data_IF_287659560594
#
_entry.id   IF_287659560594
#
_cell.length_a   1.000
_cell.length_b   1.000
_cell.length_c   1.000
_cell.angle_alpha   90.00
_cell.angle_beta   90.00
_cell.angle_gamma   90.00
#
_symmetry.space_group_name_H-M   'P 1'
#
loop_
_entity.id
_entity.type
_entity.pdbx_description
1 polymer ?
#
# COMPACT_ATOMS: atom_id res chain seq x y z
N UNK A 1 8.21 -22.42 -5.52
CA UNK A 1 7.96 -20.56 -5.38
C UNK A 1 8.15 -20.40 -7.09
N UNK A 2 9.90 -20.67 -7.34
CA UNK A 2 9.78 -20.17 -8.50
C UNK A 2 9.16 -19.93 -9.77
N UNK A 3 8.52 -21.39 -10.16
CA UNK A 3 7.25 -21.55 -10.85
C UNK A 3 6.21 -20.51 -10.59
N UNK A 4 5.77 -20.59 -9.58
CA UNK A 4 4.84 -19.48 -9.40
C UNK A 4 4.99 -17.94 -9.75
N UNK A 5 5.98 -17.87 -9.32
CA UNK A 5 6.59 -16.37 -9.70
C UNK A 5 6.92 -15.79 -11.56
N UNK A 6 7.35 -16.69 -11.97
CA UNK A 6 7.56 -16.87 -13.26
C UNK A 6 5.76 -17.04 -14.03
N UNK A 7 5.21 -17.55 -13.23
CA UNK A 7 3.63 -17.54 -13.76
C UNK A 7 3.27 -16.41 -13.81
N UNK A 8 3.19 -15.33 -12.56
CA UNK A 8 2.63 -14.16 -12.01
C UNK A 8 3.39 -13.40 -12.99
N UNK A 9 4.83 -13.04 -13.39
CA UNK A 9 5.41 -12.39 -14.83
C UNK A 9 5.21 -12.30 -15.89
N UNK A 10 5.14 -14.10 -16.05
CA UNK A 10 4.07 -14.05 -17.76
C UNK A 10 2.86 -13.41 -17.59
N UNK A 11 1.93 -13.74 -16.74
CA UNK A 11 0.71 -13.14 -16.55
C UNK A 11 0.52 -11.92 -16.78
N UNK A 12 1.52 -10.82 -15.93
CA UNK A 12 1.75 -9.64 -15.65
C UNK A 12 2.26 -8.75 -17.25
N UNK A 13 3.27 -9.73 -17.53
CA UNK A 13 3.72 -9.56 -19.22
C UNK A 13 2.61 -9.42 -20.67
N UNK A 14 1.64 -10.40 -19.96
CA UNK A 14 0.50 -10.40 -20.95
C UNK A 14 -0.46 -9.45 -21.46
N UNK A 15 -0.86 -8.42 -20.07
CA UNK A 15 -1.63 -7.24 -20.18
C UNK A 15 -1.05 -6.03 -20.59
N UNK A 16 0.50 -5.92 -20.87
CA UNK A 16 0.97 -4.85 -21.79
C UNK A 16 0.77 -4.86 -23.35
N UNK A 17 -0.11 -5.38 -23.85
CA UNK A 17 -0.32 -5.32 -25.35
C UNK A 17 -1.58 -4.74 -25.68
N UNK A 18 -2.07 -4.06 -25.18
CA UNK A 18 -3.24 -3.47 -25.79
C UNK A 18 -4.04 -2.34 -24.61
N UNK A 19 -3.88 -1.04 -24.70
CA UNK A 19 -4.24 0.50 -24.65
C UNK A 19 -3.65 0.74 -23.02
N UNK A 20 -2.72 1.55 -23.12
CA UNK A 20 -2.38 2.47 -22.09
C UNK A 20 -3.42 2.43 -20.68
N UNK A 21 -4.02 1.51 -19.93
CA UNK A 21 -4.52 1.30 -18.78
C UNK A 21 -3.53 0.54 -17.55
N UNK A 22 -2.72 0.26 -17.31
CA UNK A 22 -1.58 0.00 -16.74
C UNK A 22 -0.78 0.75 -16.40
N UNK A 23 -0.42 0.72 -14.61
CA UNK A 23 0.14 2.12 -14.24
C UNK A 23 1.23 0.95 -13.30
N UNK A 24 2.27 1.47 -13.31
CA UNK A 24 3.36 0.69 -11.88
C UNK A 24 3.97 1.47 -10.89
N UNK A 25 4.34 1.76 -9.85
CA UNK A 25 4.63 2.60 -9.02
C UNK A 25 4.78 1.89 -7.78
N UNK A 26 4.20 2.54 -6.64
CA UNK A 26 4.37 2.20 -5.09
C UNK A 26 4.45 3.81 -4.13
N UNK A 27 4.38 3.06 -2.92
CA UNK A 27 5.29 3.68 -1.56
C UNK A 27 6.49 3.47 -1.12
N UNK A 28 7.18 4.52 -0.39
CA UNK A 28 7.78 4.49 0.24
C UNK A 28 7.79 5.00 1.66
N UNK A 29 8.19 4.48 2.64
CA UNK A 29 7.80 4.92 4.10
C UNK A 29 8.87 5.23 4.78
N UNK A 30 9.68 6.21 5.98
CA UNK A 30 10.54 5.95 6.74
C UNK A 30 10.07 7.03 7.79
N UNK A 31 10.37 6.11 9.22
CA UNK A 31 10.31 6.96 10.42
C UNK A 31 11.33 6.22 11.53
N UNK A 32 11.96 8.04 11.40
CA UNK A 32 13.41 7.62 12.23
C UNK A 32 13.17 8.15 13.63
N UNK A 33 12.86 7.55 14.79
CA UNK A 33 13.05 8.44 16.09
C UNK A 33 13.98 7.46 17.00
N UNK A 34 14.57 8.53 18.19
CA UNK A 34 15.30 7.88 18.90
C UNK A 34 15.76 6.74 19.70
N UNK A 35 14.22 6.30 19.58
CA UNK A 35 14.37 4.52 20.18
C UNK A 35 13.22 3.59 19.25
N UNK A 36 12.80 4.46 18.08
CA UNK A 36 12.08 3.51 17.15
C UNK A 36 12.46 3.72 15.40
N UNK A 37 12.78 2.54 14.70
CA UNK A 37 13.02 2.77 13.22
C UNK A 37 12.43 2.31 12.67
N UNK A 38 11.83 2.67 11.00
CA UNK A 38 11.01 1.57 10.42
C UNK A 38 10.92 2.25 8.91
N UNK A 39 10.83 1.13 7.90
CA UNK A 39 11.56 1.36 6.84
C UNK A 39 10.41 0.64 6.10
N UNK A 40 9.91 1.31 5.03
CA UNK A 40 8.58 0.81 4.08
C UNK A 40 8.92 0.65 2.59
N UNK A 41 8.35 -0.22 2.16
CA UNK A 41 8.42 -0.36 0.48
C UNK A 41 7.37 -0.58 -0.03
N UNK A 42 6.45 -0.29 -0.38
CA UNK A 42 5.23 -0.99 -1.08
C UNK A 42 5.25 -1.09 -2.92
N UNK A 43 5.87 -1.56 -3.32
CA UNK A 43 5.72 -1.59 -5.09
C UNK A 43 4.66 -2.06 -5.34
N UNK A 44 3.59 -1.61 -6.31
CA UNK A 44 2.37 -1.86 -6.97
C UNK A 44 2.58 -1.80 -8.54
N UNK A 45 1.15 -2.57 -8.97
CA UNK A 45 1.31 -2.77 -9.80
C UNK A 45 -0.73 -2.54 -10.41
N UNK A 46 -1.16 -1.54 -11.24
CA UNK A 46 -2.57 -1.66 -11.59
C UNK A 46 -3.13 -1.88 -12.74
N UNK A 47 -4.51 -1.95 -12.98
CA UNK A 47 -5.21 -2.01 -14.51
C UNK A 47 -6.28 -1.06 -14.18
N UNK A 48 -6.59 0.18 -15.41
CA UNK A 48 -7.42 0.81 -15.05
C UNK A 48 -8.87 -0.28 -16.16
N UNK A 49 -9.63 -0.45 -15.44
CA UNK A 49 -10.73 -1.04 -16.26
C UNK A 49 -11.31 -0.34 -16.76
N UNK A 50 -12.24 0.85 -16.28
CA UNK A 50 -11.99 2.18 -16.91
C UNK A 50 -12.10 3.39 -15.86
N UNK A 51 -12.56 4.85 -16.48
CA UNK A 51 -12.35 5.84 -15.74
C UNK A 51 -12.48 5.70 -14.32
N UNK A 52 -13.23 5.03 -13.36
CA UNK A 52 -13.87 4.97 -12.56
C UNK A 52 -13.35 3.96 -11.62
N UNK A 53 -13.38 2.60 -12.34
CA UNK A 53 -12.48 1.43 -11.84
C UNK A 53 -11.32 1.17 -11.82
N UNK A 54 -10.23 0.50 -10.98
CA UNK A 54 -9.29 0.24 -11.08
C UNK A 54 -8.94 -0.80 -9.89
N UNK A 55 -8.10 -1.65 -10.66
CA UNK A 55 -7.93 -3.07 -9.96
C UNK A 55 -6.39 -2.76 -9.68
N UNK A 56 -6.02 -3.10 -8.78
CA UNK A 56 -4.09 -3.38 -8.51
C UNK A 56 -3.70 -4.48 -6.98
N UNK A 57 -2.36 -4.46 -7.11
CA UNK A 57 -1.76 -5.49 -6.53
C UNK A 57 -0.25 -4.54 -6.12
N UNK A 58 -0.46 -5.10 -4.53
CA UNK A 58 0.73 -4.59 -4.10
C UNK A 58 1.36 -5.69 -3.32
N UNK A 59 2.75 -5.20 -3.19
CA UNK A 59 3.42 -5.78 -2.27
C UNK A 59 4.64 -5.44 -1.46
N UNK A 60 3.85 -5.39 0.06
CA UNK A 60 4.67 -4.55 0.99
C UNK A 60 5.95 -4.88 2.06
N UNK A 61 7.29 -4.62 2.28
CA UNK A 61 7.75 -4.95 2.96
C UNK A 61 7.96 -3.80 4.14
N UNK A 62 8.45 -4.02 4.96
CA UNK A 62 8.57 -3.34 6.34
C UNK A 62 9.71 -3.46 7.20
N UNK A 63 10.11 -3.10 7.25
CA UNK A 63 11.32 -3.29 8.60
C UNK A 63 11.25 -1.94 9.64
N UNK A 64 11.09 -3.14 10.84
CA UNK A 64 10.78 -2.19 12.11
C UNK A 64 11.96 -2.72 13.00
N UNK A 65 12.24 -1.54 13.81
CA UNK A 65 13.76 -1.68 15.16
C UNK A 65 13.31 -0.94 16.46
N UNK A 66 13.06 -1.43 17.21
CA UNK A 66 12.29 -1.01 18.58
C UNK A 66 13.78 -1.01 19.66
N UNK A 67 14.25 -0.16 20.27
CA UNK A 67 14.98 -0.03 21.40
C UNK A 67 14.49 0.46 22.83
N UNK A 68 14.68 -0.46 23.81
CA UNK A 68 14.11 -0.39 24.94
C UNK A 68 15.02 -0.66 25.95
N UNK A 69 15.11 0.71 27.00
CA UNK A 69 16.24 0.69 27.95
C UNK A 69 15.31 -0.25 29.32
N UNK A 70 16.10 -1.25 29.71
CA UNK A 70 15.63 -2.26 30.82
C UNK A 70 16.61 -2.33 32.28
N UNK A 71 16.80 -1.81 33.24
CA UNK A 71 17.81 -1.89 33.75
C UNK A 71 19.25 -1.31 33.23
N UNK A 72 19.18 -0.47 32.51
CA UNK A 72 20.66 0.12 32.43
C UNK A 72 21.18 -0.45 30.51
N UNK A 73 20.73 -1.58 30.65
CA UNK A 73 20.96 -2.04 29.21
C UNK A 73 19.71 -2.03 27.91
N UNK A 74 20.46 -1.63 26.98
CA UNK A 74 19.54 -1.56 25.83
C UNK A 74 19.21 -2.81 24.75
N UNK A 75 17.93 -3.26 24.72
CA UNK A 75 17.57 -3.97 24.11
C UNK A 75 16.99 -3.79 22.74
N UNK A 76 17.69 -4.28 22.18
CA UNK A 76 16.63 -4.05 20.28
C UNK A 76 16.07 -5.64 19.76
N UNK A 77 14.96 -4.77 19.69
CA UNK A 77 13.96 -5.77 18.82
C UNK A 77 13.72 -5.58 17.48
N UNK A 78 13.76 -6.12 16.15
CA UNK A 78 13.69 -6.19 15.28
C UNK A 78 12.47 -7.00 14.00
N UNK A 79 11.62 -6.47 13.67
CA UNK A 79 10.37 -7.01 12.93
C UNK A 79 10.63 -6.71 11.59
N UNK A 80 10.23 -7.95 10.93
CA UNK A 80 9.67 -7.58 9.50
C UNK A 80 8.38 -7.74 8.94
N UNK A 81 8.07 -7.20 8.21
CA UNK A 81 6.75 -7.92 8.09
C UNK A 81 7.04 -7.93 6.35
N UNK A 82 6.40 -9.04 5.71
CA UNK A 82 6.03 -9.00 4.03
C UNK A 82 4.56 -9.21 3.70
N UNK A 83 3.87 -8.42 3.26
CA UNK A 83 2.47 -8.36 3.00
C UNK A 83 2.10 -8.38 1.73
N UNK A 84 1.04 -8.85 1.07
CA UNK A 84 0.24 -8.54 0.04
C UNK A 84 -1.02 -7.96 0.07
N UNK A 85 -0.73 -6.64 -0.86
CA UNK A 85 -2.01 -5.85 -0.67
C UNK A 85 -2.92 -5.78 -2.23
N UNK A 86 -4.13 -6.41 -2.45
CA UNK A 86 -4.77 -6.50 -3.33
C UNK A 86 -5.93 -5.15 -2.92
N UNK A 87 -6.28 -4.03 -4.18
CA UNK A 87 -7.24 -3.23 -3.98
C UNK A 87 -7.97 -3.24 -5.03
N UNK A 88 -9.22 -2.33 -4.70
CA UNK A 88 -9.70 -1.95 -6.06
C UNK A 88 -10.03 -0.53 -5.77
N UNK A 89 -10.28 0.11 -6.47
CA UNK A 89 -10.23 1.75 -6.17
C UNK A 89 -11.60 2.38 -7.62
N UNK A 90 -11.92 2.85 -6.70
CA UNK A 90 -13.13 4.23 -7.02
C UNK A 90 -12.91 5.26 -7.43
N UNK A 91 -12.70 6.02 -8.55
CA UNK A 91 -12.56 7.67 -8.38
C UNK A 91 -14.08 7.76 -8.62
N UNK A 92 -14.20 8.85 -7.70
CA UNK A 92 -15.57 9.35 -6.86
C UNK A 92 -15.65 10.63 -8.01
N UNK A 93 -14.50 11.72 -8.47
CA UNK A 93 -14.75 12.26 -9.15
C UNK A 93 -13.52 13.01 -9.72
N UNK A 94 -13.11 13.43 -10.51
CA UNK A 94 -11.91 14.39 -11.44
C UNK A 94 -12.48 15.66 -10.76
N UNK A 95 -11.60 16.79 -10.34
CA UNK A 95 -11.88 17.93 -10.37
C UNK A 95 -10.75 19.26 -10.85
N UNK A 96 -11.07 19.45 -11.72
CA UNK A 96 -10.17 19.90 -13.17
C UNK A 96 -9.76 18.98 -13.80
N UNK A 97 -8.37 18.96 -14.45
CA UNK A 97 -7.79 17.64 -15.29
C UNK A 97 -6.82 16.82 -14.86
N UNK A 98 -6.44 17.60 -13.49
CA UNK A 98 -5.30 17.10 -12.92
C UNK A 98 -5.50 16.65 -10.88
N UNK A 99 -6.95 16.75 -10.68
CA UNK A 99 -7.34 15.95 -9.27
C UNK A 99 -7.96 15.36 -9.63
N UNK A 100 -8.09 14.07 -8.73
CA UNK A 100 -9.36 12.81 -8.48
C UNK A 100 -9.22 12.31 -7.11
N UNK A 101 -10.49 12.86 -6.69
CA UNK A 101 -10.68 11.87 -5.56
C UNK A 101 -11.23 10.51 -5.40
N UNK A 102 -11.02 9.43 -4.86
CA UNK A 102 -10.75 8.53 -4.77
C UNK A 102 -10.85 7.25 -3.57
N UNK A 103 -11.88 6.34 -3.73
CA UNK A 103 -11.60 5.44 -2.52
C UNK A 103 -11.24 3.84 -2.64
N UNK A 104 -9.93 3.66 -2.17
CA UNK A 104 -9.49 2.16 -2.49
C UNK A 104 -10.35 1.25 -0.97
N UNK A 105 -10.54 0.08 -1.63
CA UNK A 105 -11.00 -1.07 -1.05
C UNK A 105 -9.60 -1.67 -1.04
N UNK A 106 -8.94 -1.98 0.34
CA UNK A 106 -8.05 -3.16 0.37
C UNK A 106 -7.98 -3.84 1.07
N UNK A 107 -7.44 -5.63 0.59
CA UNK A 107 -7.18 -6.27 1.42
C UNK A 107 -5.74 -6.45 1.74
N UNK A 108 -5.23 -6.61 2.98
CA UNK A 108 -4.03 -6.45 3.68
C UNK A 108 -4.00 -8.24 4.05
N UNK A 109 -2.74 -8.69 3.12
CA UNK A 109 -2.44 -9.75 3.93
C UNK A 109 -1.19 -10.31 4.64
N UNK A 110 -0.83 -10.61 5.57
CA UNK A 110 0.83 -10.91 6.34
C UNK A 110 1.29 -12.05 5.85
N UNK A 111 2.61 -11.91 5.15
CA UNK A 111 2.81 -13.72 4.54
C UNK A 111 4.20 -13.70 5.83
N UNK A 112 4.48 -13.71 6.73
CA UNK A 112 5.91 -13.90 7.51
C UNK A 112 5.58 -14.97 8.96
N UNK A 113 4.36 -14.29 8.94
CA UNK A 113 4.09 -14.66 10.34
C UNK A 113 3.07 -16.28 10.50
N UNK A 114 3.16 -17.35 10.96
CA UNK A 114 2.23 -18.12 11.38
C UNK A 114 0.82 -17.68 11.54
N UNK A 115 0.71 -16.15 12.26
CA UNK A 115 -0.94 -16.39 12.76
C UNK A 115 -1.24 -15.16 11.21
N UNK A 116 -2.38 -15.94 10.81
CA UNK A 116 -3.13 -14.95 9.86
C UNK A 116 -3.44 -13.84 9.61
N UNK A 117 -2.26 -13.12 10.01
CA UNK A 117 -2.61 -11.71 9.57
C UNK A 117 -3.56 -11.09 9.16
N UNK A 118 -4.32 -10.43 8.58
CA UNK A 118 -5.09 -9.86 7.45
C UNK A 118 -5.82 -8.84 8.13
N UNK A 119 -6.15 -7.83 6.94
CA UNK A 119 -7.57 -6.38 7.03
C UNK A 119 -7.87 -5.77 6.32
N UNK A 120 -9.08 -5.74 6.19
CA UNK A 120 -9.74 -5.31 5.14
C UNK A 120 -10.32 -3.57 5.34
N UNK A 121 -10.23 -3.28 4.16
CA UNK A 121 -10.05 -2.07 4.79
C UNK A 121 -10.58 -0.77 3.99
N UNK A 122 -11.41 0.37 4.06
CA UNK A 122 -11.43 1.78 2.94
C UNK A 122 -11.08 2.33 3.30
N UNK A 123 -10.26 3.33 2.38
CA UNK A 123 -9.01 3.99 2.05
C UNK A 123 -9.61 5.51 1.34
N UNK A 124 -9.47 6.81 1.95
CA UNK A 124 -10.14 7.84 1.17
C UNK A 124 -8.48 8.10 0.62
N UNK A 125 -8.93 9.14 -0.68
CA UNK A 125 -7.42 9.54 -0.90
C UNK A 125 -7.84 10.44 -2.49
N UNK A 126 -6.45 11.32 -2.41
CA UNK A 126 -6.35 12.78 -3.52
C UNK A 126 -5.54 12.02 -4.36
N UNK A 127 -5.60 12.04 -5.57
CA UNK A 127 -4.27 11.80 -6.94
C UNK A 127 -4.01 12.90 -7.42
N UNK A 128 -2.91 13.44 -7.43
CA UNK A 128 -3.03 14.21 -8.42
C UNK A 128 -2.01 13.87 -9.76
N UNK A 129 -2.35 14.08 -10.90
CA UNK A 129 -1.53 13.93 -12.36
C UNK A 129 -0.64 15.08 -12.57
N UNK A 130 0.69 14.84 -11.93
CA UNK A 130 1.80 15.79 -12.65
C UNK A 130 1.97 15.78 -13.75
N UNK A 131 1.81 14.85 -14.73
CA UNK A 131 2.24 15.00 -15.82
C UNK A 131 1.39 13.82 -16.35
N UNK A 132 1.31 13.45 -17.99
CA UNK A 132 0.04 12.64 -18.53
C UNK A 132 0.74 10.90 -18.09
N UNK A 133 2.53 11.04 -17.57
CA UNK A 133 2.76 10.06 -17.11
C UNK A 133 2.45 9.51 -15.34
N UNK A 134 3.40 11.05 -14.97
CA UNK A 134 2.92 10.67 -13.27
C UNK A 134 2.15 10.87 -12.19
N UNK A 135 1.65 10.48 -11.69
CA UNK A 135 0.54 10.55 -10.66
C UNK A 135 0.93 10.13 -9.67
N UNK A 136 1.14 11.44 -8.56
CA UNK A 136 1.24 10.95 -7.44
C UNK A 136 -0.33 10.87 -6.46
N UNK A 137 -0.05 10.15 -5.18
CA UNK A 137 -1.46 9.65 -4.67
C UNK A 137 -1.41 9.97 -3.34
N UNK A 138 -2.25 10.37 -2.42
CA UNK A 138 -2.23 10.57 -1.14
C UNK A 138 -3.41 9.73 -0.24
N UNK A 139 -3.42 8.65 0.52
CA UNK A 139 -4.16 8.07 1.09
C UNK A 139 -3.94 8.45 2.10
N UNK A 140 -5.31 9.26 3.11
CA UNK A 140 -5.36 9.68 4.45
C UNK A 140 -6.72 8.72 5.52
N UNK A 141 -5.61 7.80 6.00
CA UNK A 141 -6.54 6.86 7.28
C UNK A 141 -6.79 6.08 6.48
N UNK A 142 -7.74 4.96 7.47
CA UNK A 142 -8.62 4.00 6.64
C UNK A 142 -9.89 3.61 8.21
N UNK A 143 -10.55 3.08 7.49
CA UNK A 143 -11.67 2.15 8.12
C UNK A 143 -12.36 0.87 7.92
N UNK A 144 -12.17 -0.25 8.73
CA UNK A 144 -12.54 -0.94 8.71
C UNK A 144 -12.53 -2.36 9.54
N UNK A 145 -11.95 -3.85 9.03
CA UNK A 145 -11.64 -4.69 10.03
C UNK A 145 -10.24 -4.81 9.96
N UNK A 146 -10.01 -5.26 11.19
CA UNK A 146 -8.11 -5.78 11.33
C UNK A 146 -8.55 -6.76 11.87
N UNK A 147 -7.67 -8.07 11.74
CA UNK A 147 -6.87 -8.84 12.00
C UNK A 147 -5.48 -8.79 12.57
N UNK A 148 -4.60 -8.18 13.83
CA UNK A 148 -3.76 -8.07 13.98
C UNK A 148 -2.52 -7.24 12.35
N UNK A 149 -3.39 -7.33 11.34
CA UNK A 149 -2.30 -6.90 10.61
C UNK A 149 -1.56 -5.58 11.17
N UNK A 150 -2.97 -4.45 11.51
CA UNK A 150 -2.55 -3.03 11.88
C UNK A 150 -2.20 -3.25 13.46
N UNK A 151 -2.23 -4.15 13.85
CA UNK A 151 -2.14 -4.53 15.42
C UNK A 151 -3.26 -4.26 16.47
N UNK A 152 -4.49 -4.41 15.81
CA UNK A 152 -5.72 -4.67 15.95
C UNK A 152 -6.33 -5.96 15.98
N UNK A 153 -7.56 -6.62 16.68
CA UNK A 153 -8.24 -6.98 16.67
C UNK A 153 -9.95 -6.99 16.60
N UNK A 154 -10.39 -6.79 15.27
CA UNK A 154 -11.86 -6.17 15.34
C UNK A 154 -11.57 -5.00 14.59
N UNK A 155 -12.44 -4.20 14.81
CA UNK A 155 -12.92 -2.06 13.78
C UNK A 155 -11.67 -1.44 13.91
N UNK A 156 -11.71 -1.59 12.91
CA UNK A 156 -10.29 -0.31 13.18
C UNK A 156 -10.90 1.53 12.44
N UNK A 157 -10.51 2.32 13.10
CA UNK A 157 -10.31 3.62 12.77
C UNK A 157 -9.39 4.36 12.84
N UNK A 158 -8.52 4.84 11.92
CA UNK A 158 -7.47 5.43 11.26
C UNK A 158 -7.88 6.54 11.00
N UNK A 159 -7.81 8.06 11.70
CA UNK A 159 -8.38 8.83 10.62
C UNK A 159 -7.04 10.19 10.78
N UNK A 160 -6.12 9.63 11.00
CA UNK A 160 -4.74 10.46 10.67
C UNK A 160 -4.42 11.04 9.90
N UNK A 161 -5.00 12.80 9.58
CA UNK A 161 -4.43 13.20 8.78
C UNK A 161 -3.28 13.69 8.10
N UNK A 162 -2.79 14.18 9.34
CA UNK A 162 -1.40 14.24 9.51
C UNK A 162 -0.06 13.19 8.62
N UNK A 163 -0.43 12.25 8.56
CA UNK A 163 0.50 11.43 8.20
C UNK A 163 -0.29 10.05 6.99
N UNK A 164 0.12 11.01 5.84
CA UNK A 164 -0.65 10.36 4.82
C UNK A 164 0.31 9.76 3.99
N UNK A 165 -0.17 8.58 3.03
CA UNK A 165 0.50 7.67 2.59
C UNK A 165 0.76 7.93 1.37
N UNK A 166 2.22 8.39 0.84
CA UNK A 166 2.30 8.93 -0.24
C UNK A 166 2.81 7.43 -1.46
N UNK A 167 2.13 7.94 -2.57
CA UNK A 167 2.62 6.63 -3.62
C UNK A 167 2.48 7.86 -4.81
N UNK A 168 3.46 7.05 -5.18
CA UNK A 168 4.32 7.36 -6.80
C UNK A 168 3.60 6.58 -7.74
N UNK A 169 2.96 6.27 -9.43
CA UNK A 169 2.79 5.73 -10.07
C UNK A 169 3.33 6.71 -11.73
N UNK A 170 4.21 5.71 -12.41
CA UNK A 170 4.33 5.54 -13.85
C UNK A 170 3.18 5.03 -14.45
N UNK A 171 2.25 6.04 -15.42
CA UNK A 171 0.97 5.24 -16.26
C UNK A 171 1.69 5.27 -17.49
N UNK A 172 1.35 4.17 -18.44
CA UNK A 172 2.06 3.84 -19.82
C UNK A 172 1.12 4.34 -21.08
#
# INVERSE_FOLDING_TARGET
>A
MKKLFLVLVLAFAGIFTANAQVWVGGGLGASIQKNYKSLSIAPEVGYAINNQWQVALGAGYQFNQAKTDVLGETITNSTNKLSLQPYVRYVATTIGEKFSLFMDLCADFGLLDDNRDYAVTLQPGIAWMATDHWTAAFRFGKVGYDHNFYGTDGFLLDGDLAAPQIRLYYNF
#
